data_IF_029470021318
#
_entry.id   IF_029470021318
#
_cell.length_a   1.000
_cell.length_b   1.000
_cell.length_c   1.000
_cell.angle_alpha   90.00
_cell.angle_beta   90.00
_cell.angle_gamma   90.00
#
_symmetry.space_group_name_H-M   'P 1'
#
loop_
_entity.id
_entity.type
_entity.pdbx_description
1 polymer ?
#
# COMPACT_ATOMS: atom_id res chain seq x y z
N UNK A 1 -19.76 -10.58 -2.87
CA UNK A 1 -18.77 -10.48 -2.83
C UNK A 1 -18.76 -9.02 -1.99
N UNK A 2 -17.33 -9.29 -1.17
CA UNK A 2 -17.45 -7.48 -0.81
C UNK A 2 -17.14 -6.86 -1.81
N UNK A 3 -17.44 -5.55 -1.94
CA UNK A 3 -17.07 -4.29 -2.71
C UNK A 3 -15.72 -3.46 -2.97
N UNK A 4 -14.84 -4.39 -3.20
CA UNK A 4 -13.47 -4.07 -3.27
C UNK A 4 -13.24 -3.09 -4.10
N UNK A 5 -13.00 -1.79 -3.45
CA UNK A 5 -12.73 -0.61 -4.13
C UNK A 5 -11.12 -0.08 -4.32
N UNK A 6 -10.60 -1.04 -5.67
CA UNK A 6 -8.77 -0.76 -5.60
C UNK A 6 -8.54 0.71 -6.36
N UNK A 7 -7.63 1.33 -5.43
CA UNK A 7 -7.07 3.02 -6.48
C UNK A 7 -5.79 2.12 -7.00
N UNK A 8 -5.99 2.64 -8.48
CA UNK A 8 -4.92 1.75 -9.40
C UNK A 8 -3.92 3.30 -9.53
N UNK A 9 -2.79 3.23 -8.98
CA UNK A 9 -1.15 4.05 -9.38
C UNK A 9 -2.07 5.71 -8.86
N UNK A 10 -1.74 5.79 -8.30
CA UNK A 10 -1.55 7.57 -8.43
C UNK A 10 -0.01 8.17 -8.69
N UNK A 11 -0.14 8.55 -10.66
CA UNK A 11 1.27 9.02 -11.20
C UNK A 11 1.39 10.22 -10.34
N UNK A 12 2.40 10.52 -9.13
CA UNK A 12 3.07 11.49 -8.92
C UNK A 12 3.74 12.21 -10.11
N UNK A 13 3.06 13.33 -10.84
CA UNK A 13 3.40 13.91 -11.85
C UNK A 13 4.78 15.31 -11.41
N UNK A 14 5.47 14.50 -11.21
CA UNK A 14 7.15 15.49 -11.16
C UNK A 14 7.51 15.71 -12.70
N UNK A 15 6.32 16.96 -13.04
CA UNK A 15 6.98 17.76 -14.42
C UNK A 15 7.62 17.07 -15.76
N UNK A 16 6.74 16.27 -16.05
CA UNK A 16 6.87 15.56 -17.26
C UNK A 16 6.57 14.52 -18.09
N UNK A 17 5.87 14.29 -18.46
CA UNK A 17 5.83 12.88 -19.40
C UNK A 17 4.45 12.08 -18.94
N UNK A 18 3.63 11.97 -20.05
CA UNK A 18 3.00 10.59 -20.84
C UNK A 18 2.65 9.71 -20.15
N UNK A 19 1.36 8.91 -20.21
CA UNK A 19 -0.24 8.17 -20.82
C UNK A 19 0.71 6.78 -20.94
N UNK A 20 0.64 5.48 -20.01
CA UNK A 20 0.10 4.44 -20.55
C UNK A 20 -0.72 3.78 -19.96
N UNK A 21 -1.43 2.68 -20.82
CA UNK A 21 -2.89 2.01 -20.45
C UNK A 21 -2.05 0.92 -19.79
N UNK A 22 -3.15 0.41 -19.73
CA UNK A 22 -3.06 -1.45 -19.92
C UNK A 22 -4.29 -2.19 -19.97
N UNK A 23 -4.57 -2.81 -20.73
CA UNK A 23 -6.30 -3.60 -20.93
C UNK A 23 -6.16 -5.03 -20.85
N UNK A 24 -6.83 -6.34 -20.33
CA UNK A 24 -6.96 -7.23 -20.34
C UNK A 24 -8.16 -7.41 -20.38
N UNK A 25 -9.21 -8.51 -20.75
CA UNK A 25 -10.52 -9.17 -21.17
C UNK A 25 -10.10 -10.28 -20.04
N UNK A 26 -11.55 -10.50 -19.08
CA UNK A 26 -13.13 -10.27 -19.82
C UNK A 26 -13.79 -10.84 -19.10
N UNK A 27 -15.65 -10.35 -19.32
CA UNK A 27 -16.48 -10.28 -19.12
C UNK A 27 -16.85 -11.79 -18.08
N UNK A 28 -17.22 -11.57 -17.01
CA UNK A 28 -18.68 -12.28 -16.12
C UNK A 28 -19.29 -11.39 -15.04
N UNK A 29 -20.89 -11.19 -15.08
CA UNK A 29 -21.39 -10.51 -14.26
C UNK A 29 -21.62 -11.39 -13.05
N UNK A 30 -21.36 -10.36 -11.39
CA UNK A 30 -22.25 -11.31 -10.30
C UNK A 30 -23.02 -10.43 -9.63
N UNK A 31 -24.19 -10.21 -8.90
CA UNK A 31 -25.12 -9.23 -8.46
C UNK A 31 -24.34 -8.93 -7.16
N UNK A 32 -24.46 -7.62 -7.01
CA UNK A 32 -24.22 -7.01 -6.08
C UNK A 32 -25.45 -7.44 -4.62
N UNK A 33 -25.11 -7.83 -3.46
CA UNK A 33 -25.44 -7.72 -2.47
C UNK A 33 -24.80 -7.48 -1.36
N UNK A 34 -24.97 -6.53 -0.39
CA UNK A 34 -24.81 -5.79 0.45
C UNK A 34 -23.91 -6.11 2.00
N UNK A 35 -22.91 -6.24 2.12
CA UNK A 35 -22.49 -6.35 3.28
C UNK A 35 -21.44 -4.95 3.71
N UNK A 36 -21.08 -4.60 4.54
CA UNK A 36 -20.69 -3.18 5.14
C UNK A 36 -18.72 -3.32 5.21
N UNK A 37 -18.26 -3.82 4.11
CA UNK A 37 -16.70 -4.05 4.05
C UNK A 37 -16.45 -3.46 2.70
N UNK A 38 -16.04 -2.45 2.87
CA UNK A 38 -15.32 -1.95 1.74
C UNK A 38 -14.04 -1.80 1.90
N UNK A 39 -13.23 -3.27 0.57
CA UNK A 39 -11.26 -3.14 0.37
C UNK A 39 -11.09 -2.20 -0.04
N UNK A 40 -9.91 -1.12 0.24
CA UNK A 40 -9.29 -0.39 -0.43
C UNK A 40 -7.86 -1.24 -0.65
N UNK A 41 -7.81 -1.10 -1.69
CA UNK A 41 -6.47 -1.96 -2.21
C UNK A 41 -6.12 -0.37 -2.70
N UNK A 42 -4.91 -0.11 -2.32
CA UNK A 42 -3.89 0.80 -2.43
C UNK A 42 -2.35 0.88 -3.05
N UNK A 43 -2.22 1.26 -3.96
CA UNK A 43 -0.88 1.02 -5.09
C UNK A 43 0.02 2.65 -4.92
N UNK A 44 0.88 3.19 -4.29
CA UNK A 44 1.33 4.05 -3.90
C UNK A 44 2.74 4.16 -4.16
N UNK A 45 3.97 4.75 -4.38
CA UNK A 45 4.81 5.39 -3.48
C UNK A 45 5.01 6.06 -2.33
N UNK A 46 3.62 6.64 -1.32
CA UNK A 46 3.27 7.22 -0.72
C UNK A 46 1.90 6.70 -0.39
N UNK A 47 1.78 6.04 0.38
CA UNK A 47 0.75 5.08 0.70
C UNK A 47 -0.81 6.46 1.92
N UNK A 48 0.11 7.10 2.32
CA UNK A 48 -0.66 8.00 3.33
C UNK A 48 -1.39 9.23 2.39
N UNK A 49 -1.25 9.95 1.04
CA UNK A 49 -2.23 10.49 0.08
C UNK A 49 -3.74 9.48 -0.42
N UNK A 50 -3.41 8.02 -0.83
CA UNK A 50 -4.77 8.29 -0.94
C UNK A 50 -5.87 7.61 -0.17
N UNK A 51 -4.74 7.30 1.35
CA UNK A 51 -5.86 7.00 2.57
C UNK A 51 -6.42 8.60 2.28
N UNK A 52 -5.64 9.02 2.78
CA UNK A 52 -6.27 10.76 2.78
C UNK A 52 -7.17 10.92 1.94
N UNK A 53 -7.21 10.90 0.56
CA UNK A 53 -8.79 11.04 0.18
C UNK A 53 -9.45 9.98 0.25
N UNK A 54 -9.07 8.65 0.31
CA UNK A 54 -10.32 7.81 0.42
C UNK A 54 -10.79 8.20 1.93
N UNK A 55 -10.33 8.48 3.13
CA UNK A 55 -11.13 9.01 4.36
C UNK A 55 -11.86 9.88 4.02
N UNK A 56 -12.06 10.83 3.54
CA UNK A 56 -12.90 12.22 2.48
C UNK A 56 -13.98 11.80 1.46
N UNK A 57 -13.68 10.65 1.00
CA UNK A 57 -14.78 9.91 -0.09
C UNK A 57 -15.83 8.94 0.35
N UNK A 58 -15.17 8.13 1.65
CA UNK A 58 -15.52 6.95 2.01
C UNK A 58 -15.65 6.35 2.86
N UNK A 59 -16.08 5.75 3.48
CA UNK A 59 -16.24 5.60 5.36
C UNK A 59 -15.63 3.65 5.03
N UNK A 60 -14.90 3.57 5.28
CA UNK A 60 -14.04 2.09 5.62
C UNK A 60 -13.87 1.72 6.92
N UNK A 61 -13.30 0.18 7.16
CA UNK A 61 -12.66 -0.34 8.36
C UNK A 61 -11.43 -0.71 8.55
N UNK A 62 -11.19 -1.38 6.88
CA UNK A 62 -9.65 -1.41 7.10
C UNK A 62 -9.28 -1.35 5.79
N UNK A 63 -7.90 -1.23 5.40
CA UNK A 63 -7.41 -1.53 4.43
C UNK A 63 -6.47 -2.22 3.83
N UNK A 64 -6.03 -2.51 2.54
CA UNK A 64 -4.94 -3.20 2.21
C UNK A 64 -4.30 -2.27 1.82
N UNK A 65 -2.91 -2.27 1.97
CA UNK A 65 -1.46 -1.65 1.05
C UNK A 65 -1.31 -2.87 -0.05
N UNK A 66 -0.74 -2.89 -0.91
CA UNK A 66 -0.68 -4.15 -2.04
C UNK A 66 -0.05 -3.44 -3.46
N UNK A 67 1.36 -4.39 -3.64
CA UNK A 67 2.06 -3.77 -4.42
C UNK A 67 1.48 -4.58 -5.58
N UNK A 68 1.32 -4.03 -7.01
CA UNK A 68 0.67 -4.09 -7.93
C UNK A 68 1.59 -5.12 -8.67
N UNK A 69 3.05 -5.40 -8.49
CA UNK A 69 3.40 -6.44 -9.12
C UNK A 69 3.57 -8.11 -7.94
N UNK A 70 2.59 -7.82 -7.16
CA UNK A 70 2.92 -9.00 -6.52
C UNK A 70 1.09 -9.86 -6.62
N UNK A 71 1.26 -11.32 -6.76
CA UNK A 71 0.04 -11.91 -7.05
C UNK A 71 -0.22 -12.96 -5.96
N UNK A 72 -1.16 -13.25 -5.05
CA UNK A 72 -1.53 -14.49 -4.24
C UNK A 72 -1.24 -15.40 -5.11
N UNK A 73 -0.79 -16.44 -4.10
CA UNK A 73 -1.20 -17.79 -5.25
C UNK A 73 -2.00 -18.51 -4.36
N UNK A 74 -2.40 -18.39 -2.93
CA UNK A 74 -3.27 -19.31 -2.46
C UNK A 74 -4.71 -18.30 -1.93
N UNK A 75 -5.71 -18.96 -2.51
CA UNK A 75 -7.04 -18.43 -2.36
C UNK A 75 -7.21 -18.33 -0.89
N UNK A 76 -6.49 -19.34 -0.30
CA UNK A 76 -7.09 -19.40 1.22
C UNK A 76 -6.58 -17.74 2.23
N UNK A 77 -5.51 -17.21 0.96
CA UNK A 77 -4.92 -15.88 1.78
C UNK A 77 -6.21 -14.83 1.68
N UNK A 78 -6.67 -14.59 2.85
CA UNK A 78 -7.93 -13.60 3.07
C UNK A 78 -7.62 -12.03 2.64
N UNK A 79 -8.06 -11.72 1.86
CA UNK A 79 -8.36 -9.95 1.96
C UNK A 79 -9.88 -9.62 2.62
N UNK A 80 -10.35 -10.21 3.51
CA UNK A 80 -11.28 -9.59 4.31
C UNK A 80 -10.63 -8.83 5.60
N UNK A 81 -11.48 -7.92 5.67
CA UNK A 81 -10.96 -7.05 6.62
C UNK A 81 -12.25 -8.13 7.93
N UNK A 82 -11.13 -8.81 8.44
CA UNK A 82 -11.62 -9.76 9.59
C UNK A 82 -11.34 -9.17 11.20
N UNK A 83 -11.90 -9.62 12.25
CA UNK A 83 -11.79 -9.50 13.43
C UNK A 83 -10.79 -9.14 14.32
N UNK A 84 -9.57 -10.16 13.59
CA UNK A 84 -7.89 -10.08 13.82
C UNK A 84 -7.99 -8.55 13.28
N UNK A 85 -8.20 -8.25 12.52
CA UNK A 85 -7.50 -6.80 11.80
C UNK A 85 -8.58 -5.57 12.66
N UNK A 86 -8.81 -5.56 12.88
CA UNK A 86 -9.28 -4.89 14.22
C UNK A 86 -8.35 -4.50 15.71
N UNK A 87 -7.76 -5.62 15.80
CA UNK A 87 -7.13 -5.80 16.95
C UNK A 87 -5.36 -5.42 16.55
N UNK A 88 -4.67 -6.19 15.07
CA UNK A 88 -3.49 -6.23 14.66
C UNK A 88 -3.39 -5.59 13.30
N UNK A 89 -2.57 -5.22 12.78
CA UNK A 89 -2.22 -5.37 11.24
C UNK A 89 -1.34 -6.60 11.12
N UNK A 90 -2.05 -7.27 9.67
CA UNK A 90 -1.60 -8.36 9.24
C UNK A 90 -1.15 -8.24 7.77
N UNK A 91 0.40 -8.88 7.89
CA UNK A 91 1.48 -9.18 6.75
C UNK A 91 0.94 -10.32 6.11
N UNK A 92 0.46 -10.14 4.80
CA UNK A 92 -0.25 -11.08 3.92
C UNK A 92 0.98 -11.55 3.01
N UNK A 93 1.88 -11.15 2.36
CA UNK A 93 2.92 -11.31 1.61
C UNK A 93 4.36 -12.17 2.13
N UNK A 94 4.22 -12.56 2.80
CA UNK A 94 5.19 -13.32 3.80
C UNK A 94 6.27 -14.16 3.09
N UNK A 95 5.63 -14.77 1.97
CA UNK A 95 6.53 -15.35 0.81
C UNK A 95 6.57 -15.41 -0.57
N UNK A 96 7.43 -14.59 -0.60
CA UNK A 96 8.06 -14.26 -2.70
C UNK A 96 8.74 -14.82 -3.15
N UNK A 97 8.22 -15.58 -4.19
CA UNK A 97 9.18 -16.27 -4.72
C UNK A 97 10.79 -15.56 -5.38
N UNK A 98 10.90 -14.50 -5.69
CA UNK A 98 12.26 -13.77 -5.49
C UNK A 98 12.98 -14.20 -4.82
N UNK A 99 12.54 -14.08 -3.47
CA UNK A 99 13.16 -14.53 -2.22
C UNK A 99 12.79 -15.93 -1.94
N UNK A 100 12.82 -16.88 -2.86
CA UNK A 100 12.96 -18.09 -2.53
C UNK A 100 11.81 -18.70 -1.13
N UNK A 101 10.48 -18.09 -1.75
CA UNK A 101 9.29 -18.37 -0.88
C UNK A 101 9.89 -17.86 0.72
N UNK A 102 10.86 -17.21 0.89
CA UNK A 102 10.95 -17.21 2.63
C UNK A 102 10.95 -15.16 2.54
N UNK A 103 10.63 -15.16 4.07
CA UNK A 103 10.29 -13.52 4.19
C UNK A 103 11.84 -13.25 4.79
N UNK A 104 12.38 -12.04 4.38
CA UNK A 104 13.74 -11.80 4.17
C UNK A 104 14.82 -11.45 5.50
N UNK A 105 13.71 -10.59 6.49
CA UNK A 105 13.49 -11.01 7.48
C UNK A 105 12.93 -10.63 8.65
N UNK A 106 12.95 -11.17 9.58
CA UNK A 106 11.65 -11.21 10.55
C UNK A 106 10.84 -9.97 10.74
N UNK A 107 11.30 -8.53 11.19
CA UNK A 107 10.26 -7.25 10.92
C UNK A 107 9.94 -6.81 9.65
N UNK A 108 10.60 -7.40 8.93
CA UNK A 108 10.04 -7.57 7.13
C UNK A 108 8.30 -7.23 7.18
N UNK A 109 7.82 -5.94 6.78
CA UNK A 109 6.52 -5.96 6.36
C UNK A 109 6.20 -5.32 5.03
N UNK A 110 6.69 -5.49 4.02
CA UNK A 110 6.59 -4.83 2.47
C UNK A 110 6.04 -5.86 1.44
N UNK A 111 5.38 -5.15 0.79
CA UNK A 111 4.34 -6.08 -0.78
C UNK A 111 3.14 -5.80 -0.62
N UNK A 112 2.39 -6.58 0.51
CA UNK A 112 0.91 -6.92 1.03
C UNK A 112 0.94 -6.91 2.76
N UNK A 113 -0.32 -5.33 2.85
CA UNK A 113 -0.33 -5.65 4.43
C UNK A 113 -2.23 -5.47 4.24
N UNK A 114 -2.47 -5.81 5.52
CA UNK A 114 -3.94 -5.39 5.69
C UNK A 114 -3.89 -4.76 7.05
N UNK A 115 -4.59 -3.73 7.34
CA UNK A 115 -4.64 -3.07 8.39
C UNK A 115 -5.94 -2.20 8.61
N UNK A 116 -6.62 -2.21 9.91
CA UNK A 116 -7.74 -1.17 10.07
C UNK A 116 -7.67 0.49 10.28
N UNK A 117 -7.93 0.95 9.52
CA UNK A 117 -8.39 2.56 9.19
C UNK A 117 -7.70 3.00 10.42
N UNK A 118 -8.48 2.96 11.85
CA UNK A 118 -8.21 3.31 13.14
C UNK A 118 -6.78 2.91 13.23
N UNK A 119 -5.95 1.80 13.51
CA UNK A 119 -4.52 1.69 13.61
C UNK A 119 -3.63 2.50 12.56
N UNK A 120 -4.04 2.84 11.54
CA UNK A 120 -3.13 3.28 10.38
C UNK A 120 -3.35 4.80 10.58
N UNK A 121 -4.38 5.51 11.09
CA UNK A 121 -4.54 6.49 11.50
C UNK A 121 -3.49 7.13 12.74
N UNK A 122 -3.30 6.05 13.67
CA UNK A 122 -3.50 5.92 14.88
C UNK A 122 -1.31 6.07 14.66
N UNK A 123 -1.14 5.14 14.04
CA UNK A 123 0.75 5.26 13.72
C UNK A 123 0.95 6.62 12.64
N UNK A 124 0.09 7.45 12.72
CA UNK A 124 -0.05 8.71 11.21
C UNK A 124 0.66 8.19 10.14
N UNK A 125 -0.10 7.31 9.39
CA UNK A 125 0.27 5.95 7.96
C UNK A 125 1.87 6.04 7.73
N UNK A 126 2.16 6.28 6.87
CA UNK A 126 3.53 5.72 6.25
C UNK A 126 4.25 7.09 6.41
N UNK A 127 5.57 6.87 6.28
CA UNK A 127 6.15 8.38 6.45
C UNK A 127 6.19 9.08 5.18
N UNK A 128 6.05 10.50 4.48
CA UNK A 128 6.24 11.01 3.57
C UNK A 128 7.99 11.23 3.50
N UNK A 129 8.92 10.65 3.78
CA UNK A 129 10.25 10.95 3.45
C UNK A 129 10.92 9.95 2.66
N UNK A 130 10.20 8.79 2.58
CA UNK A 130 11.05 7.90 1.58
C UNK A 130 10.22 7.28 0.40
N UNK A 131 10.31 8.25 -0.65
CA UNK A 131 9.56 8.03 -1.98
C UNK A 131 10.77 7.54 -3.01
N UNK A 132 9.52 6.00 -3.20
CA UNK A 132 10.85 5.60 -4.30
C UNK A 132 11.83 4.63 -3.47
N UNK A 133 11.40 4.46 -1.98
CA UNK A 133 12.34 3.54 -1.16
C UNK A 133 11.57 2.56 -0.26
N UNK A 134 11.19 1.32 -0.88
CA UNK A 134 9.91 0.63 -0.25
C UNK A 134 10.36 -0.19 0.88
N UNK A 135 11.52 -0.67 1.15
CA UNK A 135 11.65 -1.13 1.95
C UNK A 135 12.36 -0.46 3.06
N UNK A 136 12.51 0.96 3.01
CA UNK A 136 13.07 2.28 4.37
C UNK A 136 11.59 2.56 4.34
N UNK A 137 10.63 2.66 3.83
CA UNK A 137 9.66 3.11 4.24
C UNK A 137 8.61 1.90 4.97
N UNK A 138 8.56 0.80 4.78
CA UNK A 138 8.02 -0.01 4.94
C UNK A 138 8.52 -0.83 6.69
N UNK A 139 10.45 -0.11 6.57
CA UNK A 139 10.98 -0.61 7.36
C UNK A 139 10.57 0.78 8.86
N UNK A 140 10.20 1.55 8.67
CA UNK A 140 9.85 3.12 9.37
C UNK A 140 8.33 2.50 9.09
N UNK A 141 7.40 2.21 8.51
CA UNK A 141 5.90 1.69 9.36
C UNK A 141 6.21 0.82 10.31
N UNK A 142 7.14 0.14 10.15
CA UNK A 142 7.38 -0.83 11.05
C UNK A 142 7.93 -0.62 12.61
N UNK A 143 8.66 0.01 12.71
CA UNK A 143 9.02 1.18 13.84
C UNK A 143 8.09 1.98 14.83
N UNK A 144 6.82 2.78 13.75
CA UNK A 144 5.84 3.59 14.41
C UNK A 144 4.70 2.46 14.54
N UNK A 145 4.67 1.12 14.37
CA UNK A 145 3.87 -0.06 14.29
C UNK A 145 4.71 -0.56 16.06
N UNK A 146 5.53 -0.40 16.57
CA UNK A 146 6.24 -0.92 17.51
C UNK A 146 6.06 0.66 18.42
N UNK A 147 6.40 1.60 18.14
CA UNK A 147 6.13 2.93 18.66
C UNK A 147 4.64 3.24 19.53
N UNK A 148 3.70 2.67 18.95
CA UNK A 148 2.48 2.75 19.35
C UNK A 148 1.72 1.67 20.08
N UNK A 149 2.14 0.33 19.59
CA UNK A 149 2.06 -0.62 20.63
C UNK A 149 1.26 -1.54 19.98
N UNK A 150 0.74 -0.93 18.30
CA UNK A 150 -0.11 -1.98 17.53
C UNK A 150 0.98 -3.02 17.24
N UNK A 151 0.51 -3.88 17.23
CA UNK A 151 0.98 -5.26 17.37
C UNK A 151 0.25 -5.83 15.69
N UNK A 152 1.56 -6.52 15.07
CA UNK A 152 1.23 -7.46 13.61
C UNK A 152 1.49 -8.59 13.88
N UNK A 153 1.00 -9.60 12.75
CA UNK A 153 1.21 -10.90 12.42
C UNK A 153 1.92 -10.73 10.55
N UNK A 154 3.07 -12.46 10.90
CA UNK A 154 2.97 -12.63 8.99
C UNK A 154 1.27 -14.05 9.23
N UNK A 155 1.10 -13.74 8.24
CA UNK A 155 0.32 -15.17 8.03
C UNK A 155 1.40 -15.99 7.71
N UNK A 156 0.45 -17.52 8.03
CA UNK A 156 1.61 -18.54 7.48
C UNK A 156 2.35 -18.62 6.10
N UNK A 157 2.93 -18.94 5.98
CA UNK A 157 3.96 -19.20 4.74
C UNK A 157 3.40 -20.19 3.40
N UNK A 158 3.03 -21.05 3.66
CA UNK A 158 2.34 -21.91 3.06
C UNK A 158 0.74 -20.87 2.11
N UNK A 159 0.68 -19.95 3.25
CA UNK A 159 -0.98 -19.14 2.70
C UNK A 159 -0.53 -18.20 2.02
N UNK A 160 0.49 -17.06 2.72
CA UNK A 160 1.43 -16.22 2.65
C UNK A 160 1.78 -16.14 0.88
N UNK A 161 1.95 -16.68 0.25
CA UNK A 161 2.97 -17.18 -1.07
C UNK A 161 2.20 -16.31 -1.84
N UNK A 162 3.59 -15.77 -2.71
CA UNK A 162 3.40 -14.56 -3.81
C UNK A 162 3.99 -14.83 -4.89
N UNK A 163 3.49 -14.45 -6.12
CA UNK A 163 4.45 -14.38 -7.27
C UNK A 163 4.97 -12.90 -7.86
N UNK A 164 5.98 -12.75 -7.57
CA UNK A 164 6.63 -11.46 -8.30
C UNK A 164 5.96 -11.15 -9.71
N UNK A 165 5.62 -10.43 -10.02
CA UNK A 165 5.01 -10.21 -11.32
C UNK A 165 6.17 -8.99 -12.12
N UNK A 166 7.03 -9.40 -12.93
CA UNK A 166 8.08 -8.24 -13.18
C UNK A 166 7.42 -7.10 -14.39
N UNK A 167 7.26 -5.95 -13.76
CA UNK A 167 6.99 -4.66 -14.78
C UNK A 167 7.95 -4.26 -15.71
N UNK A 168 8.16 -4.02 -16.87
CA UNK A 168 8.73 -4.12 -18.21
C UNK A 168 9.39 -2.52 -18.13
N UNK A 169 8.81 -1.52 -17.08
CA UNK A 169 9.54 0.01 -16.99
C UNK A 169 11.20 0.14 -16.38
N UNK A 170 11.76 0.27 -17.50
CA UNK A 170 13.51 1.18 -17.07
C UNK A 170 13.25 1.83 -15.95
N UNK A 171 12.37 1.73 -14.54
CA UNK A 171 12.71 3.43 -13.97
C UNK A 171 13.30 2.70 -12.81
N UNK A 172 14.35 2.48 -12.65
CA UNK A 172 15.68 2.66 -11.51
C UNK A 172 15.70 3.92 -11.27
N UNK A 173 15.14 4.33 -9.90
CA UNK A 173 15.20 5.51 -9.57
C UNK A 173 16.61 5.66 -8.60
N UNK A 174 17.86 5.50 -9.53
CA UNK A 174 19.18 6.06 -8.65
C UNK A 174 19.00 7.76 -8.14
N UNK A 175 18.17 8.03 -7.62
CA UNK A 175 18.13 9.76 -7.50
C UNK A 175 19.41 9.28 -6.08
N UNK A 176 19.96 10.55 -6.72
CA UNK A 176 21.34 11.05 -5.46
C UNK A 176 20.56 11.45 -3.89
N UNK A 177 19.09 11.49 -3.88
CA UNK A 177 18.30 12.27 -2.74
C UNK A 177 18.61 10.69 -1.89
N UNK A 178 18.56 9.34 -2.70
CA UNK A 178 17.84 7.99 -1.66
C UNK A 178 19.46 7.92 -0.77
N UNK A 179 20.47 8.64 -1.03
CA UNK A 179 22.13 8.36 -0.47
C UNK A 179 21.69 9.33 1.20
N UNK A 180 21.17 10.47 0.83
CA UNK A 180 21.51 11.64 1.69
C UNK A 180 20.05 11.13 2.87
N UNK A 181 18.80 10.63 2.90
CA UNK A 181 18.09 10.00 3.13
C UNK A 181 18.57 9.09 4.16
N UNK A 182 18.97 7.51 3.96
CA UNK A 182 19.82 6.88 4.20
C UNK A 182 21.03 7.35 5.73
N UNK A 183 21.57 8.20 4.96
CA UNK A 183 22.60 8.76 6.21
C UNK A 183 21.98 9.81 7.39
N UNK A 184 21.00 9.55 7.38
CA UNK A 184 20.34 10.60 8.21
C UNK A 184 18.93 10.20 9.19
N UNK A 185 19.00 8.65 8.68
CA UNK A 185 17.94 7.74 9.13
C UNK A 185 17.88 6.60 10.75
N UNK A 186 19.01 7.33 11.12
CA UNK A 186 19.72 6.41 12.12
C UNK A 186 19.09 6.74 13.42
N UNK A 187 18.24 7.86 14.10
CA UNK A 187 18.54 7.97 15.08
C UNK A 187 16.70 9.07 15.66
N UNK A 188 15.90 9.37 14.68
CA UNK A 188 14.62 9.89 15.13
C UNK A 188 13.67 9.11 13.79
N UNK A 189 12.47 8.60 14.25
CA UNK A 189 11.72 8.38 14.29
C UNK A 189 10.80 9.80 13.35
N UNK A 190 11.08 9.94 12.29
CA UNK A 190 10.38 11.40 12.50
C UNK A 190 8.99 10.67 11.93
N UNK A 191 8.00 11.44 12.58
CA UNK A 191 6.72 10.80 12.28
C UNK A 191 6.05 11.87 11.39
N UNK A 192 6.30 12.49 10.19
CA UNK A 192 5.79 13.29 9.36
C UNK A 192 5.09 12.30 8.63
N UNK A 193 3.94 12.27 8.09
CA UNK A 193 2.94 11.28 7.88
C UNK A 193 1.59 11.81 7.51
N UNK A 194 0.64 11.38 8.10
CA UNK A 194 -1.02 11.40 7.18
C UNK A 194 -1.51 13.34 7.44
N UNK A 195 -0.81 13.40 8.64
CA UNK A 195 -0.88 14.61 8.99
C UNK A 195 -0.32 15.91 8.03
N UNK A 196 0.69 15.52 8.08
CA UNK A 196 1.85 16.26 7.46
C UNK A 196 1.68 16.67 5.77
N UNK A 197 0.84 15.41 4.93
CA UNK A 197 0.75 15.42 3.75
C UNK A 197 0.32 16.86 3.27
N UNK A 198 0.87 17.43 1.80
CA UNK A 198 0.71 17.88 1.48
C UNK A 198 0.39 17.47 0.18
N UNK A 199 -1.23 17.68 -0.85
CA UNK A 199 -1.25 17.39 -2.43
C UNK A 199 -2.08 18.12 -2.47
N UNK A 200 -2.42 18.23 -3.79
CA UNK A 200 -3.65 18.81 -4.97
C UNK A 200 -3.60 17.43 -6.00
N UNK A 201 -5.22 17.09 -5.87
CA UNK A 201 -6.17 16.48 -6.70
C UNK A 201 -6.15 16.58 -8.21
N UNK A 202 -5.24 16.58 -8.92
CA UNK A 202 -5.12 16.65 -10.61
C UNK A 202 -6.47 16.14 -10.98
N UNK A 203 -6.60 15.27 -10.81
CA UNK A 203 -8.08 14.35 -11.86
C UNK A 203 -8.55 12.91 -11.01
N UNK A 204 -9.54 12.66 -11.07
CA UNK A 204 -10.01 11.50 -10.79
C UNK A 204 -11.02 10.78 -11.86
N UNK A 205 -10.89 9.62 -11.73
CA UNK A 205 -11.80 8.66 -13.29
C UNK A 205 -12.22 7.30 -12.32
N UNK A 206 -13.33 7.45 -12.35
CA UNK A 206 -13.87 5.65 -12.01
C UNK A 206 -13.84 4.98 -13.83
N UNK A 207 -12.81 3.84 -13.15
CA UNK A 207 -12.91 3.02 -14.01
C UNK A 207 -13.65 1.94 -13.15
N UNK A 208 -14.46 0.40 -14.21
CA UNK A 208 -15.23 -0.67 -13.78
C UNK A 208 -14.67 -1.18 -12.54
N UNK A 209 -13.53 -1.33 -12.88
CA UNK A 209 -12.70 -2.43 -11.27
C UNK A 209 -12.14 -1.43 -10.50
N UNK A 210 -12.39 -0.11 -10.57
CA UNK A 210 -11.02 0.62 -9.50
C UNK A 210 -10.99 2.54 -10.08
N UNK A 211 -10.66 3.01 -8.90
CA UNK A 211 -10.65 4.66 -9.44
C UNK A 211 -9.40 5.15 -9.07
N UNK A 212 -9.13 5.46 -10.73
CA UNK A 212 -7.57 6.07 -11.02
C UNK A 212 -7.93 7.52 -9.92
N UNK A 213 -6.68 7.64 -9.56
CA UNK A 213 -6.22 9.26 -8.59
C UNK A 213 -4.96 9.90 -9.31
N UNK A 214 -5.39 11.08 -9.87
CA UNK A 214 -3.59 11.67 -10.23
C UNK A 214 -3.99 12.89 -9.42
N UNK A 215 -2.73 12.64 -8.98
CA UNK A 215 -2.55 14.11 -7.63
C UNK A 215 -1.00 14.42 -7.83
N UNK A 216 -1.01 16.30 -8.09
CA UNK A 216 0.29 16.92 -7.74
C UNK A 216 0.42 16.89 -5.92
N UNK A 217 2.44 16.64 -5.68
CA UNK A 217 2.26 16.53 -4.48
C UNK A 217 3.13 17.86 -4.41
N UNK A 218 2.56 18.65 -3.26
CA UNK A 218 3.94 20.11 -2.77
C UNK A 218 4.69 19.22 -2.34
N UNK A 219 6.26 18.75 -2.41
CA UNK A 219 7.23 18.57 -1.24
C UNK A 219 7.09 20.20 -0.57
N UNK A 220 7.35 19.59 1.24
CA UNK A 220 7.64 21.04 1.60
C UNK A 220 9.10 21.08 1.71
#
# INVERSE_FOLDING_TARGET
MPNVLCIKRLQVDYSGIRKILYHDKKKDDIPISASREIIFILYSDAPSIPIKIALKLFKFDCVIFHDVDLAPINYYNSYQCDQLTKHMMIHLSVAINTNKFKLPYETYIGGVIKISTHHFITVNGYSNDYWGLDNENDDNFEKRLKFTGIKYIHVNDKIGQYIYIPYTSSYSLQSNHLKKLLENSDEQINFHGLDAVSYKVISRSNQPFFTHLRVLIKQS
#
